data_IF_878036483379
#
_entry.id   IF_878036483379
#
_cell.length_a   1.000
_cell.length_b   1.000
_cell.length_c   1.000
_cell.angle_alpha   90.00
_cell.angle_beta   90.00
_cell.angle_gamma   90.00
#
_symmetry.space_group_name_H-M   'P 1'
#
loop_
_entity.id
_entity.type
_entity.pdbx_description
1 polymer ?
#
# COMPACT_ATOMS: atom_id res chain seq x y z
N UNK A 1 21.94 -27.69 10.63
CA UNK A 1 21.99 -27.54 12.35
C UNK A 1 22.41 -26.15 12.31
N UNK A 2 23.81 -25.77 12.32
CA UNK A 2 24.23 -24.49 12.71
C UNK A 2 23.60 -23.31 12.05
N UNK A 3 22.91 -23.64 10.95
CA UNK A 3 22.13 -22.55 9.73
C UNK A 3 20.84 -22.14 10.45
N UNK A 4 20.27 -23.05 10.75
CA UNK A 4 18.98 -23.22 11.19
C UNK A 4 19.04 -22.77 12.72
N UNK A 5 20.11 -22.56 13.17
CA UNK A 5 20.34 -22.21 14.62
C UNK A 5 20.44 -20.84 14.86
N UNK A 6 21.46 -20.30 14.08
CA UNK A 6 21.90 -18.98 13.67
C UNK A 6 20.31 -17.94 13.31
N UNK A 7 19.54 -19.05 11.86
CA UNK A 7 18.27 -17.92 11.96
C UNK A 7 17.55 -17.93 13.04
N UNK A 8 17.21 -18.59 14.01
CA UNK A 8 16.59 -19.13 14.53
C UNK A 8 16.74 -17.55 16.09
N UNK A 9 17.94 -17.49 15.90
CA UNK A 9 18.62 -16.39 16.70
C UNK A 9 18.44 -14.96 16.89
N UNK A 10 18.75 -15.05 15.74
CA UNK A 10 18.69 -13.97 14.87
C UNK A 10 16.74 -13.43 14.55
N UNK A 11 16.18 -14.58 14.47
CA UNK A 11 14.54 -14.43 15.16
C UNK A 11 14.36 -13.84 16.54
N UNK A 12 14.62 -14.33 17.13
CA UNK A 12 14.46 -14.25 18.74
C UNK A 12 14.71 -12.76 19.03
N UNK A 13 16.32 -12.50 18.61
CA UNK A 13 16.65 -10.73 18.85
C UNK A 13 16.34 -9.92 17.88
N UNK A 14 15.82 -10.37 16.97
CA UNK A 14 15.37 -9.12 16.00
C UNK A 14 13.25 -9.04 16.71
N UNK A 15 12.82 -10.24 17.66
CA UNK A 15 11.70 -10.25 17.77
C UNK A 15 11.48 -9.06 19.16
N UNK A 16 12.75 -9.54 20.23
CA UNK A 16 13.17 -8.77 21.27
C UNK A 16 13.37 -7.67 21.19
N UNK A 17 14.82 -6.69 20.05
CA UNK A 17 14.72 -5.54 20.03
C UNK A 17 12.82 -4.72 19.49
N UNK A 18 12.57 -5.64 18.60
CA UNK A 18 11.51 -4.99 17.65
C UNK A 18 9.75 -4.66 19.55
N UNK A 19 9.95 -5.84 20.08
CA UNK A 19 9.32 -5.54 21.14
C UNK A 19 9.37 -4.05 22.27
N UNK A 20 10.89 -4.07 22.39
CA UNK A 20 11.72 -3.20 23.17
C UNK A 20 10.98 -1.74 22.29
N UNK A 21 11.49 -1.56 21.24
CA UNK A 21 11.05 -0.59 20.28
C UNK A 21 9.21 -0.35 20.59
N UNK A 22 9.24 -1.16 20.32
CA UNK A 22 7.46 -1.18 20.71
C UNK A 22 7.05 -0.74 22.01
N UNK A 23 7.37 -0.86 23.07
CA UNK A 23 7.07 -1.07 24.23
C UNK A 23 7.94 0.77 25.17
N UNK A 24 8.45 0.79 23.85
CA UNK A 24 8.92 2.23 24.01
C UNK A 24 7.84 3.26 23.14
N UNK A 25 7.38 2.89 22.15
CA UNK A 25 6.28 3.87 21.22
C UNK A 25 5.21 3.60 22.38
N UNK A 26 4.91 2.90 23.04
CA UNK A 26 4.01 2.63 23.55
C UNK A 26 4.09 3.71 25.37
N UNK A 27 5.14 3.61 25.47
CA UNK A 27 5.49 4.44 26.90
C UNK A 27 5.11 5.96 26.41
N UNK A 28 5.91 6.40 25.49
CA UNK A 28 6.56 7.08 25.23
C UNK A 28 5.03 8.28 24.31
N UNK A 29 4.23 7.10 24.00
CA UNK A 29 2.88 7.68 23.52
C UNK A 29 1.66 7.83 23.89
N UNK A 30 1.67 7.60 25.39
CA UNK A 30 0.83 7.65 26.72
C UNK A 30 -0.56 7.90 26.08
N UNK A 31 -1.92 6.71 26.21
CA UNK A 31 -3.01 7.19 26.09
C UNK A 31 -3.77 8.05 24.79
N UNK A 32 -2.73 8.85 24.08
CA UNK A 32 -3.25 9.57 22.87
C UNK A 32 -2.82 8.52 21.67
N UNK A 33 -2.48 7.38 21.88
CA UNK A 33 -3.01 6.33 20.92
C UNK A 33 -4.30 5.71 20.60
N UNK A 34 -4.77 5.82 21.73
CA UNK A 34 -5.97 5.41 21.23
C UNK A 34 -7.71 6.08 20.71
N UNK A 35 -7.00 7.79 20.42
CA UNK A 35 -7.25 8.76 20.00
C UNK A 35 -7.32 9.20 18.49
N UNK A 36 -5.92 8.45 17.53
CA UNK A 36 -5.66 9.02 16.60
C UNK A 36 -6.36 8.17 15.37
N UNK A 37 -6.26 8.93 14.10
CA UNK A 37 -7.44 7.92 13.31
C UNK A 37 -6.62 6.79 13.00
N UNK A 38 -5.53 6.30 13.21
CA UNK A 38 -4.85 5.37 13.16
C UNK A 38 -4.96 4.17 14.35
N UNK A 39 -5.57 4.49 14.90
CA UNK A 39 -5.61 3.72 16.93
C UNK A 39 -5.87 2.18 16.57
N UNK A 40 -6.66 1.68 15.16
CA UNK A 40 -6.86 0.70 14.79
C UNK A 40 -5.45 -0.11 14.55
N UNK A 41 -4.42 0.09 13.91
CA UNK A 41 -3.14 -0.39 13.69
C UNK A 41 -2.10 -0.48 14.65
N UNK A 42 -2.33 -0.17 15.69
CA UNK A 42 -1.20 -0.19 16.89
C UNK A 42 -2.46 -1.21 17.94
N UNK A 43 -3.56 -1.39 18.00
CA UNK A 43 -4.33 -2.31 18.65
C UNK A 43 -4.03 -3.86 18.13
N UNK A 44 -3.95 -3.76 16.41
CA UNK A 44 -3.50 -4.55 15.96
C UNK A 44 -1.69 -4.99 16.25
N UNK A 45 -1.14 -3.75 16.83
CA UNK A 45 0.37 -3.87 16.93
C UNK A 45 0.69 -4.83 18.16
N UNK A 46 -0.43 -4.08 19.20
CA UNK A 46 -0.01 -4.84 20.82
C UNK A 46 -0.44 -6.27 20.51
N UNK A 47 -1.53 -6.72 19.85
CA UNK A 47 -2.11 -8.15 19.78
C UNK A 47 -0.95 -8.96 18.84
N UNK A 48 -0.50 -8.44 17.78
CA UNK A 48 0.90 -9.82 17.65
C UNK A 48 2.10 -9.47 18.36
N UNK A 49 2.38 -8.82 19.58
CA UNK A 49 3.17 -9.07 20.28
C UNK A 49 2.72 -9.76 21.31
N UNK A 50 1.42 -9.57 21.86
CA UNK A 50 0.69 -10.86 22.65
C UNK A 50 1.13 -12.39 21.92
N UNK A 51 0.70 -12.24 20.73
CA UNK A 51 0.24 -13.33 19.76
C UNK A 51 2.44 -13.97 19.50
N UNK A 52 3.21 -13.53 19.58
CA UNK A 52 4.32 -13.93 19.66
C UNK A 52 4.78 -14.33 20.65
N UNK A 53 4.50 -13.80 22.39
CA UNK A 53 5.07 -14.29 23.42
C UNK A 53 4.42 -15.71 23.41
N UNK A 54 2.88 -16.09 23.32
CA UNK A 54 2.10 -16.83 23.56
C UNK A 54 2.71 -18.33 22.38
N UNK A 55 2.73 -17.71 20.90
CA UNK A 55 3.56 -18.64 20.43
C UNK A 55 5.49 -18.66 21.30
N UNK A 56 6.17 -17.91 21.47
CA UNK A 56 7.23 -18.14 22.09
C UNK A 56 7.28 -19.14 23.39
N UNK A 57 5.79 -19.22 23.86
CA UNK A 57 5.73 -20.13 25.06
C UNK A 57 5.16 -21.75 24.66
N UNK A 58 4.13 -21.48 23.78
CA UNK A 58 3.30 -22.44 23.31
C UNK A 58 4.76 -23.04 22.59
N UNK A 59 5.59 -22.46 21.77
CA UNK A 59 6.26 -23.53 20.86
C UNK A 59 7.48 -24.39 21.86
N UNK A 60 7.49 -24.13 22.98
CA UNK A 60 8.19 -24.92 23.93
C UNK A 60 7.34 -26.14 24.62
N UNK A 61 5.84 -26.23 23.68
CA UNK A 61 4.75 -27.37 24.37
C UNK A 61 4.80 -27.97 23.10
N UNK A 62 4.35 -29.70 23.33
CA UNK A 62 4.54 -30.39 22.20
C UNK A 62 3.06 -30.54 21.39
N UNK A 63 2.54 -28.97 21.56
CA UNK A 63 0.69 -29.18 20.30
C UNK A 63 1.25 -29.28 18.59
N UNK A 64 1.18 -30.31 18.18
CA UNK A 64 1.83 -30.21 16.69
C UNK A 64 0.96 -30.16 15.27
N UNK A 65 -0.28 -29.17 15.56
CA UNK A 65 -1.01 -29.37 14.60
C UNK A 65 -1.77 -27.74 14.28
N UNK A 66 -1.75 -27.31 15.29
CA UNK A 66 -2.77 -25.54 15.12
C UNK A 66 -1.15 -24.81 15.43
N UNK A 67 -0.26 -25.40 15.77
CA UNK A 67 1.03 -24.46 15.48
C UNK A 67 1.52 -23.98 14.04
N UNK A 68 1.47 -24.70 12.65
CA UNK A 68 1.83 -24.82 11.65
C UNK A 68 0.98 -23.61 11.66
N UNK A 69 -0.11 -23.47 11.08
CA UNK A 69 -1.05 -22.47 10.83
C UNK A 69 -0.94 -21.64 11.22
N UNK A 70 -0.96 -21.51 12.96
CA UNK A 70 -0.70 -19.68 13.40
C UNK A 70 0.57 -19.40 13.46
N UNK A 71 1.66 -20.26 13.12
CA UNK A 71 2.86 -19.72 12.80
C UNK A 71 2.98 -19.28 11.10
N UNK A 72 2.03 -19.41 10.71
CA UNK A 72 1.93 -19.24 8.78
C UNK A 72 1.18 -17.53 8.92
N UNK A 73 0.50 -17.37 9.76
CA UNK A 73 -0.28 -16.44 9.59
C UNK A 73 0.62 -15.01 10.55
N UNK A 74 1.34 -15.80 11.45
CA UNK A 74 2.11 -14.50 12.76
C UNK A 74 3.00 -13.85 11.57
N UNK A 75 3.81 -14.85 10.79
CA UNK A 75 4.47 -14.66 9.67
C UNK A 75 4.09 -13.70 8.53
N UNK A 76 3.19 -14.05 8.51
CA UNK A 76 2.67 -13.11 7.05
C UNK A 76 2.06 -11.94 7.53
N UNK A 77 1.62 -11.58 9.23
CA UNK A 77 1.21 -10.65 9.68
C UNK A 77 3.01 -9.62 10.28
N UNK A 78 3.52 -9.94 10.27
CA UNK A 78 5.05 -9.97 10.73
C UNK A 78 5.47 -9.34 9.81
N UNK A 79 5.45 -9.89 8.33
CA UNK A 79 5.79 -9.61 7.17
C UNK A 79 5.29 -7.96 6.53
N UNK A 80 3.86 -8.18 6.55
CA UNK A 80 3.16 -7.13 6.39
C UNK A 80 3.11 -5.58 7.41
N UNK A 81 3.21 -6.14 8.24
CA UNK A 81 3.95 -4.89 9.49
C UNK A 81 5.25 -3.81 8.57
N UNK A 82 5.96 -5.22 8.71
CA UNK A 82 7.42 -4.51 8.20
C UNK A 82 7.23 -3.77 6.78
N UNK A 83 6.59 -4.29 6.13
CA UNK A 83 6.32 -3.60 4.73
C UNK A 83 5.80 -2.09 5.24
N UNK A 84 4.65 -1.98 5.79
CA UNK A 84 3.70 -1.15 6.50
C UNK A 84 4.55 0.16 6.81
N UNK A 85 5.75 -0.37 7.82
CA UNK A 85 6.75 0.57 8.68
C UNK A 85 7.43 0.87 7.83
N UNK A 86 7.73 0.23 6.73
CA UNK A 86 8.88 0.68 5.93
C UNK A 86 8.21 1.92 4.94
N UNK A 87 8.78 3.16 5.35
CA UNK A 87 8.21 5.12 4.82
C UNK A 87 8.60 4.69 3.48
N UNK A 88 9.30 3.91 2.49
CA UNK A 88 9.17 3.71 1.37
C UNK A 88 7.72 3.64 0.22
N UNK A 89 6.89 2.84 0.95
CA UNK A 89 5.70 2.18 0.75
C UNK A 89 4.71 3.66 0.34
N UNK A 90 4.64 3.97 1.83
CA UNK A 90 4.01 5.33 2.11
C UNK A 90 4.37 6.59 0.38
N UNK A 91 5.70 6.74 0.39
CA UNK A 91 6.56 7.31 -0.64
C UNK A 91 5.75 6.94 -1.50
N UNK A 92 5.70 5.63 -2.25
CA UNK A 92 5.21 5.47 -3.41
C UNK A 92 4.01 5.52 -3.23
N UNK A 93 2.47 5.50 -2.41
CA UNK A 93 1.51 5.37 -3.19
C UNK A 93 1.46 7.27 -3.32
N UNK A 94 1.70 8.10 -2.64
CA UNK A 94 2.05 9.15 -2.84
C UNK A 94 2.29 9.59 -4.12
N UNK A 95 3.28 9.37 -4.42
CA UNK A 95 3.68 9.26 -6.07
C UNK A 95 2.96 8.57 -6.68
N UNK A 96 2.40 7.17 -6.72
CA UNK A 96 1.47 6.86 -7.63
C UNK A 96 0.05 8.07 -7.87
N UNK A 97 -0.80 8.74 -6.59
CA UNK A 97 -1.18 9.26 -6.39
C UNK A 97 -1.38 10.87 -7.30
N UNK A 98 -0.07 11.32 -7.21
CA UNK A 98 0.71 12.14 -8.05
C UNK A 98 0.50 11.76 -9.23
N UNK A 99 1.18 10.55 -10.28
CA UNK A 99 1.26 10.27 -11.25
C UNK A 99 -0.29 10.10 -12.06
N UNK A 100 -0.82 9.48 -11.25
CA UNK A 100 -2.15 9.22 -11.38
C UNK A 100 -3.22 10.66 -11.64
N UNK A 101 -3.18 11.28 -11.01
CA UNK A 101 -3.61 13.09 -11.17
C UNK A 101 -2.94 13.63 -12.49
N UNK A 102 -1.94 13.48 -12.00
CA UNK A 102 -1.19 14.15 -13.84
C UNK A 102 -2.11 13.29 -14.82
N UNK A 103 -1.85 12.26 -14.87
CA UNK A 103 -2.38 11.27 -16.13
C UNK A 103 -4.02 11.66 -16.30
N UNK A 104 -4.67 12.07 -15.25
CA UNK A 104 -6.04 12.61 -15.65
C UNK A 104 -6.01 14.33 -16.13
N UNK A 105 -5.64 14.63 -15.50
CA UNK A 105 -5.26 16.17 -16.14
C UNK A 105 -4.94 15.88 -17.40
N UNK A 106 -3.97 14.95 -18.08
CA UNK A 106 -3.51 14.59 -19.48
C UNK A 106 -4.77 14.46 -20.51
N UNK A 107 -5.18 13.29 -20.06
CA UNK A 107 -6.63 12.84 -20.13
C UNK A 107 -7.90 14.07 -20.93
N UNK A 108 -8.22 14.75 -19.65
CA UNK A 108 -9.06 16.29 -20.25
C UNK A 108 -7.43 17.00 -21.45
N UNK A 109 -6.93 17.35 -21.13
CA UNK A 109 -5.97 17.78 -22.41
C UNK A 109 -6.29 17.61 -23.94
N UNK A 110 -6.25 15.92 -24.03
CA UNK A 110 -6.12 15.32 -25.02
C UNK A 110 -7.59 15.43 -25.43
N UNK A 111 -8.85 15.00 -24.39
CA UNK A 111 -10.35 15.30 -24.87
C UNK A 111 -10.41 16.67 -26.03
N UNK A 112 -9.73 17.94 -25.13
CA UNK A 112 -9.64 19.05 -25.92
C UNK A 112 -9.50 19.18 -26.82
N UNK A 113 -8.16 18.58 -27.20
CA UNK A 113 -7.23 18.67 -28.40
C UNK A 113 -7.94 17.86 -29.32
N UNK A 114 -8.01 16.62 -29.18
CA UNK A 114 -9.36 15.99 -30.33
C UNK A 114 -10.81 16.74 -30.64
N UNK A 115 -11.49 17.40 -29.75
CA UNK A 115 -12.81 18.66 -29.95
C UNK A 115 -12.15 19.58 -30.60
N UNK A 116 -10.95 20.32 -30.77
CA UNK A 116 -10.80 21.43 -31.59
C UNK A 116 -10.29 20.94 -33.04
N UNK A 117 -9.54 19.78 -32.82
CA UNK A 117 -9.35 19.19 -34.46
C UNK A 117 -10.62 18.93 -35.05
N UNK A 118 -11.55 18.49 -34.37
CA UNK A 118 -12.61 17.56 -34.96
C UNK A 118 -13.58 18.94 -35.20
N UNK A 119 -13.98 20.30 -34.68
CA UNK A 119 -14.41 21.34 -35.04
C UNK A 119 -13.54 22.03 -36.28
N UNK A 120 -12.46 22.28 -36.38
CA UNK A 120 -11.95 22.62 -37.79
C UNK A 120 -12.17 21.43 -39.06
N UNK A 121 -12.24 20.51 -38.32
CA UNK A 121 -12.54 19.06 -39.78
C UNK A 121 -13.71 19.33 -40.21
N UNK A 122 -14.81 20.04 -39.24
CA UNK A 122 -16.14 19.84 -39.77
C UNK A 122 -16.28 21.15 -40.46
N UNK A 123 -15.49 22.88 -40.09
CA UNK A 123 -15.59 23.71 -41.06
C UNK A 123 -14.77 23.54 -41.94
N UNK A 124 -13.87 22.70 -42.29
CA UNK A 124 -13.87 22.39 -43.72
C UNK A 124 -14.29 21.77 -44.34
N UNK A 125 -15.00 20.54 -43.91
CA UNK A 125 -15.73 19.83 -44.54
C UNK A 125 -16.96 20.49 -45.20
N UNK A 126 -17.37 21.29 -44.53
CA UNK A 126 -18.49 21.78 -44.93
C UNK A 126 -18.38 23.12 -45.74
N UNK A 127 -17.06 23.32 -45.89
CA UNK A 127 -16.89 24.42 -46.95
C UNK A 127 -16.23 24.16 -48.46
N UNK A 128 -15.97 22.74 -48.32
CA UNK A 128 -15.67 21.85 -49.28
C UNK A 128 -17.11 21.31 -50.11
N UNK A 129 -18.15 20.87 -49.16
CA UNK A 129 -19.19 20.32 -49.59
C UNK A 129 -19.92 21.96 -50.47
N UNK A 130 -19.84 22.97 -49.46
CA UNK A 130 -20.59 24.36 -49.91
C UNK A 130 -19.95 24.53 -51.58
N UNK A 131 -18.54 24.63 -51.73
CA UNK A 131 -17.91 24.84 -52.64
C UNK A 131 -18.33 24.12 -54.31
N UNK A 132 -18.63 22.44 -53.58
CA UNK A 132 -19.14 21.39 -54.43
C UNK A 132 -20.17 21.87 -55.06
N UNK A 133 -21.72 21.85 -54.00
CA UNK A 133 -22.75 22.11 -54.59
C UNK A 133 -22.87 23.25 -55.10
N UNK A 134 -22.10 24.46 -54.86
CA UNK A 134 -22.29 25.59 -55.49
C UNK A 134 -21.95 25.57 -57.78
N UNK A 135 -20.47 24.72 -57.46
CA UNK A 135 -20.54 24.25 -59.08
C UNK A 135 -21.41 23.38 -59.67
N UNK A 136 -21.90 22.85 -58.78
CA UNK A 136 -23.20 21.86 -59.57
C UNK A 136 -24.63 22.39 -60.20
N UNK A 137 -24.68 24.00 -59.29
CA UNK A 137 -25.98 24.48 -59.88
C UNK A 137 -25.72 25.62 -61.04
N UNK A 138 -24.58 25.62 -61.58
CA UNK A 138 -24.03 26.48 -62.93
C UNK A 138 -23.37 25.78 -63.74
#
# INVERSE_FOLDING_TARGET
SVETDFLRLLDIVFTAMFCIELSLKVAVLEFRFFFMPDWKWNVLDLVLVLISIIETILANSSLQLNYIRVLRLCRVLRMMRVVREIPFFDKLRTMINAVATSVASLVWALVLLVSTIYMFSCVFLQGATQYILNSSDG
#
